data_IF_836201706811
#
_entry.id   IF_836201706811
#
_cell.length_a   1.000
_cell.length_b   1.000
_cell.length_c   1.000
_cell.angle_alpha   90.00
_cell.angle_beta   90.00
_cell.angle_gamma   90.00
#
_symmetry.space_group_name_H-M   'P 1'
#
loop_
_entity.id
_entity.type
_entity.pdbx_description
1 polymer ?
#
# COMPACT_ATOMS: atom_id res chain seq x y z
N UNK A 1 10.80 6.47 -9.31
CA UNK A 1 9.49 6.30 -7.79
C UNK A 1 8.87 7.35 -7.47
N UNK A 2 7.59 7.21 -6.86
CA UNK A 2 6.86 8.75 -6.00
C UNK A 2 7.29 7.99 -4.92
N UNK A 3 8.67 8.63 -4.44
CA UNK A 3 9.39 8.99 -3.28
C UNK A 3 9.39 10.19 -2.86
N UNK A 4 9.74 10.75 -1.72
CA UNK A 4 10.27 12.10 -1.11
C UNK A 4 12.01 11.56 -1.26
N UNK A 5 12.42 12.58 -1.57
CA UNK A 5 13.97 13.29 -1.51
C UNK A 5 14.61 12.05 -0.09
N UNK A 6 14.11 11.66 1.07
CA UNK A 6 15.00 10.84 2.12
C UNK A 6 13.97 9.47 1.47
N UNK A 7 13.53 9.21 0.47
CA UNK A 7 13.18 7.64 0.10
C UNK A 7 12.16 7.49 0.73
N UNK A 8 11.26 7.90 1.34
CA UNK A 8 9.97 7.65 2.27
C UNK A 8 8.75 7.88 0.78
N UNK A 9 7.72 7.23 1.17
CA UNK A 9 6.51 7.62 0.47
C UNK A 9 5.66 9.04 1.06
N UNK A 10 5.47 9.79 0.60
CA UNK A 10 4.70 11.22 0.81
C UNK A 10 2.89 10.51 1.41
N UNK A 11 2.64 11.52 2.00
CA UNK A 11 1.24 11.32 2.36
C UNK A 11 0.18 11.44 1.03
N UNK A 12 0.20 12.27 0.48
CA UNK A 12 -0.32 12.61 -0.68
C UNK A 12 -0.24 11.38 -1.50
N UNK A 13 0.60 10.71 -1.77
CA UNK A 13 1.00 9.46 -2.50
C UNK A 13 -0.12 8.26 -1.86
N UNK A 14 0.01 8.05 -0.78
CA UNK A 14 -0.53 7.45 0.23
C UNK A 14 -2.57 7.37 0.20
N UNK A 15 -2.30 8.70 0.05
CA UNK A 15 -4.08 8.78 -0.33
C UNK A 15 -4.79 8.91 -1.16
N UNK A 16 -3.54 9.08 -2.63
CA UNK A 16 -4.09 9.31 -3.85
C UNK A 16 -4.12 7.42 -4.11
N UNK A 17 -3.30 6.87 -3.32
CA UNK A 17 -3.18 5.26 -3.68
C UNK A 17 -4.69 4.90 -2.58
N UNK A 18 -4.94 5.18 -1.81
CA UNK A 18 -5.91 4.85 -1.00
C UNK A 18 -7.44 4.99 -1.66
N UNK A 19 -7.54 6.17 -2.32
CA UNK A 19 -8.78 6.66 -3.03
C UNK A 19 -8.84 5.62 -4.01
N UNK A 20 -7.79 5.87 -5.22
CA UNK A 20 -7.57 4.42 -6.25
C UNK A 20 -8.01 2.97 -5.93
N UNK A 21 -7.42 2.57 -5.02
CA UNK A 21 -7.70 0.91 -4.48
C UNK A 21 -9.21 0.90 -3.67
N UNK A 22 -9.71 1.53 -3.15
CA UNK A 22 -10.88 1.73 -3.00
C UNK A 22 -11.87 1.76 -4.39
N UNK A 23 -11.66 2.91 -5.10
CA UNK A 23 -12.42 2.85 -6.23
C UNK A 23 -12.47 1.53 -7.18
N UNK A 24 -11.18 1.03 -7.33
CA UNK A 24 -11.33 -0.67 -8.36
C UNK A 24 -12.08 -1.66 -7.20
N UNK A 25 -11.95 -1.97 -5.73
CA UNK A 25 -12.33 -2.79 -4.80
C UNK A 25 -14.34 -2.50 -5.29
N UNK A 26 -14.84 -1.08 -5.06
CA UNK A 26 -15.96 -1.07 -5.44
C UNK A 26 -16.33 -1.46 -7.02
N UNK A 27 -15.53 -1.37 -7.94
CA UNK A 27 -15.47 -1.08 -8.85
C UNK A 27 -15.72 -2.70 -9.51
N UNK A 28 -14.84 -3.57 -8.79
CA UNK A 28 -14.66 -5.27 -8.80
C UNK A 28 -15.32 -5.88 -8.07
N UNK A 29 -15.50 -5.55 -7.41
CA UNK A 29 -16.33 -6.14 -5.78
C UNK A 29 -15.45 -7.09 -4.94
N UNK A 30 -13.97 -6.45 -5.26
CA UNK A 30 -13.02 -6.63 -4.32
C UNK A 30 -12.76 -6.56 -2.71
N UNK A 31 -13.19 -7.35 -1.51
CA UNK A 31 -12.63 -7.37 -0.26
C UNK A 31 -11.24 -6.95 0.28
N UNK A 32 -11.14 -5.85 1.07
CA UNK A 32 -10.25 -5.25 1.72
C UNK A 32 -9.09 -6.35 1.77
N UNK A 33 -9.40 -7.82 2.15
CA UNK A 33 -8.61 -9.07 2.52
C UNK A 33 -8.01 -9.84 1.30
N UNK A 34 -8.82 -9.47 -0.11
CA UNK A 34 -7.92 -9.84 -1.32
C UNK A 34 -6.80 -8.22 -1.83
N UNK A 35 -6.40 -7.11 -0.89
CA UNK A 35 -5.21 -6.46 -1.28
C UNK A 35 -4.61 -6.39 -0.17
N UNK A 36 -3.37 -7.13 -1.66
CA UNK A 36 -2.31 -7.62 -0.96
C UNK A 36 -0.92 -6.84 -1.34
N UNK A 37 0.54 -6.69 -0.26
CA UNK A 37 1.49 -6.22 -1.07
C UNK A 37 2.15 -7.49 -2.26
N UNK A 38 2.85 -7.18 -3.09
CA UNK A 38 3.70 -7.95 -3.68
C UNK A 38 4.74 -9.04 -2.94
N UNK A 39 4.75 -8.85 -1.89
CA UNK A 39 5.83 -9.38 -0.67
C UNK A 39 4.66 -10.65 -0.71
N UNK A 40 3.40 -10.18 -0.28
CA UNK A 40 2.23 -11.31 -0.13
C UNK A 40 2.65 -12.56 -0.97
N UNK A 41 2.47 -11.83 -2.03
CA UNK A 41 1.87 -12.64 -3.45
C UNK A 41 3.26 -13.38 -4.05
N UNK A 42 4.66 -12.99 -3.53
CA UNK A 42 5.53 -13.75 -4.30
C UNK A 42 7.11 -13.46 -3.67
N UNK A 43 6.79 -13.21 -2.24
CA UNK A 43 7.94 -13.02 -1.08
C UNK A 43 8.75 -12.09 -1.62
N UNK A 44 9.18 -11.22 -2.69
CA UNK A 44 10.20 -10.21 -2.94
C UNK A 44 9.60 -8.95 -1.77
N UNK A 45 10.72 -8.69 -1.40
CA UNK A 45 11.21 -7.40 -0.34
C UNK A 45 10.24 -6.10 -1.20
N UNK A 46 8.76 -6.06 -1.45
CA UNK A 46 8.26 -5.07 -2.28
C UNK A 46 6.40 -5.28 -1.54
N UNK A 47 6.16 -4.03 -1.61
CA UNK A 47 7.33 -2.28 -1.64
C UNK A 47 8.02 -2.51 -0.09
N UNK A 48 9.73 -2.46 -0.58
CA UNK A 48 10.84 -2.12 0.32
C UNK A 48 10.79 -0.60 0.82
N UNK A 49 9.84 0.18 0.30
CA UNK A 49 9.64 1.26 1.28
C UNK A 49 8.97 1.41 2.70
N UNK A 50 7.96 0.67 2.50
CA UNK A 50 7.26 -0.10 3.73
C UNK A 50 7.52 -0.90 4.34
N UNK A 51 8.36 -1.64 4.46
CA UNK A 51 9.35 -2.80 5.14
C UNK A 51 9.71 -2.55 6.80
N UNK A 52 10.40 -0.96 6.45
CA UNK A 52 10.77 -0.75 8.11
C UNK A 52 9.63 -0.99 9.07
N UNK A 53 10.05 -1.27 10.83
CA UNK A 53 9.15 -1.17 11.80
C UNK A 53 8.26 -2.45 11.55
N UNK A 54 8.76 -3.34 11.37
CA UNK A 54 7.85 -4.81 10.67
C UNK A 54 6.48 -4.02 9.83
N UNK A 55 6.69 -4.07 8.65
CA UNK A 55 5.63 -3.45 7.77
C UNK A 55 4.57 -2.36 8.77
N UNK A 56 4.64 -1.96 9.11
CA UNK A 56 3.70 -1.01 9.99
C UNK A 56 2.84 0.05 9.19
N UNK A 57 3.64 0.45 8.17
CA UNK A 57 3.36 1.59 7.11
C UNK A 57 2.04 0.82 6.02
N UNK A 58 2.21 -0.12 5.88
CA UNK A 58 1.95 -1.06 5.41
C UNK A 58 0.36 -1.31 6.33
N UNK A 59 0.44 -1.94 7.33
CA UNK A 59 -0.40 -2.03 8.17
C UNK A 59 -1.59 -0.76 8.20
N UNK A 60 -1.18 0.63 8.52
CA UNK A 60 -1.31 1.60 8.84
C UNK A 60 -2.56 1.77 7.28
N UNK A 61 -2.07 1.98 6.20
CA UNK A 61 -2.31 1.94 4.47
C UNK A 61 -3.87 0.50 4.67
N UNK A 62 -3.51 -0.96 5.24
CA UNK A 62 -4.42 -1.43 5.05
C UNK A 62 -5.72 -1.27 6.07
N UNK A 63 -5.53 -0.55 7.05
CA UNK A 63 -6.69 0.02 8.12
C UNK A 63 -7.61 1.25 7.71
N UNK A 64 -6.55 1.57 6.21
CA UNK A 64 -7.33 2.49 6.17
C UNK A 64 -8.22 2.82 4.73
N UNK A 65 -8.46 1.16 4.47
CA UNK A 65 -8.50 0.88 3.10
C UNK A 65 -10.64 0.52 3.65
#
# INVERSE_FOLDING_TARGET
MCRTDNGRISEKTVANTLELTKYLMEKYGIDADCVVRHYDASRKDCPSALHNNNWDRWWNFKQRL
#
